data_IF_950655032210
#
_entry.id   IF_950655032210
#
_cell.length_a   1.000
_cell.length_b   1.000
_cell.length_c   1.000
_cell.angle_alpha   90.00
_cell.angle_beta   90.00
_cell.angle_gamma   90.00
#
_symmetry.space_group_name_H-M   'P 1'
#
loop_
_entity.id
_entity.type
_entity.pdbx_description
1 polymer ?
#
# COMPACT_ATOMS: atom_id res chain seq x y z
N UNK A 1 -21.70 -30.77 27.66
CA UNK A 1 -21.58 -28.77 28.04
C UNK A 1 -20.45 -28.39 29.02
N UNK A 2 -19.77 -28.10 28.00
CA UNK A 2 -18.54 -27.53 29.01
C UNK A 2 -18.27 -26.36 27.68
N UNK A 3 -18.43 -25.03 28.89
CA UNK A 3 -17.87 -23.95 28.03
C UNK A 3 -16.66 -23.55 28.30
N UNK A 4 -16.23 -23.02 26.67
CA UNK A 4 -14.36 -22.71 26.89
C UNK A 4 -14.63 -20.74 27.37
N UNK A 5 -14.69 -20.48 28.19
CA UNK A 5 -14.61 -19.18 28.32
C UNK A 5 -13.02 -18.64 28.05
N UNK A 6 -13.58 -17.46 26.75
CA UNK A 6 -12.25 -17.07 26.40
C UNK A 6 -12.23 -15.64 26.93
N UNK A 7 -10.99 -15.44 27.83
CA UNK A 7 -10.30 -14.26 28.71
C UNK A 7 -10.21 -13.71 27.66
N UNK A 8 -10.93 -12.54 27.11
CA UNK A 8 -10.14 -10.82 26.74
C UNK A 8 -8.72 -10.52 27.15
N UNK A 9 -7.55 -10.61 26.89
CA UNK A 9 -6.51 -9.75 27.39
C UNK A 9 -6.87 -8.44 26.34
N UNK A 10 -7.10 -7.42 27.32
CA UNK A 10 -7.48 -6.20 26.62
C UNK A 10 -5.39 -5.49 26.84
N UNK A 11 -4.70 -5.66 25.44
CA UNK A 11 -3.64 -4.65 25.38
C UNK A 11 -4.20 -3.57 24.02
N UNK A 12 -3.97 -2.69 24.79
CA UNK A 12 -3.58 -1.14 23.82
C UNK A 12 -4.45 -1.37 22.11
N UNK A 13 -5.07 -0.41 22.57
CA UNK A 13 -5.62 0.23 20.67
C UNK A 13 -4.56 0.41 20.07
N UNK A 14 -4.26 -0.66 19.17
CA UNK A 14 -4.19 -0.51 17.44
C UNK A 14 -5.51 -0.44 16.76
N UNK A 15 -6.53 0.07 16.28
CA UNK A 15 -7.20 -0.02 15.73
C UNK A 15 -6.53 -0.61 14.94
N UNK A 16 -5.80 -2.43 14.52
CA UNK A 16 -5.95 -2.84 13.56
C UNK A 16 -7.36 -2.65 12.34
N UNK A 17 -7.71 -1.81 11.13
CA UNK A 17 -8.15 -2.85 10.29
C UNK A 17 -7.96 -3.96 10.19
N UNK A 18 -9.25 -4.62 10.76
CA UNK A 18 -9.22 -5.60 9.69
C UNK A 18 -8.94 -5.64 8.72
N UNK A 19 -7.65 -5.68 7.67
CA UNK A 19 -7.20 -5.83 6.34
C UNK A 19 -8.53 -7.27 6.15
N UNK A 20 -9.48 -7.02 5.31
CA UNK A 20 -10.13 -8.22 5.47
C UNK A 20 -9.23 -9.01 4.46
N UNK A 21 -8.66 -10.35 4.42
CA UNK A 21 -7.53 -10.80 3.98
C UNK A 21 -9.10 -12.05 2.67
N UNK A 22 -8.75 -11.27 1.33
CA UNK A 22 -8.81 -11.70 0.08
C UNK A 22 -8.55 -12.63 0.26
N UNK A 23 -9.82 -14.12 0.13
CA UNK A 23 -9.32 -15.94 -0.01
C UNK A 23 -9.17 -15.73 -1.91
N UNK A 24 -8.21 -16.86 -2.08
CA UNK A 24 -8.26 -16.88 -3.72
C UNK A 24 -8.70 -18.30 -3.67
N UNK A 25 -9.60 -18.72 -4.89
CA UNK A 25 -9.82 -20.34 -4.90
C UNK A 25 -9.40 -20.76 -6.57
N UNK A 26 -9.13 -21.67 -6.65
CA UNK A 26 -9.20 -22.27 -7.82
C UNK A 26 -9.93 -23.66 -8.36
N UNK A 27 -10.30 -23.65 -9.35
CA UNK A 27 -11.38 -24.82 -9.95
C UNK A 27 -11.68 -24.36 -11.39
N UNK A 28 -13.32 -25.70 -11.16
CA UNK A 28 -14.23 -25.18 -12.30
C UNK A 28 -15.65 -24.42 -12.15
N UNK A 29 -15.74 -23.94 -13.30
CA UNK A 29 -17.69 -23.23 -13.43
C UNK A 29 -17.89 -24.05 -14.41
N UNK A 30 -18.53 -25.71 -14.60
CA UNK A 30 -19.06 -26.25 -15.95
C UNK A 30 -17.91 -27.37 -16.03
N UNK A 31 -17.00 -26.89 -17.11
CA UNK A 31 -15.61 -27.54 -17.88
C UNK A 31 -15.03 -26.28 -17.70
N UNK A 32 -15.06 -25.07 -17.29
CA UNK A 32 -14.23 -23.38 -17.73
C UNK A 32 -13.11 -23.59 -16.30
N UNK A 33 -12.03 -23.34 -16.78
CA UNK A 33 -11.28 -23.03 -14.81
C UNK A 33 -11.00 -22.06 -14.96
N UNK A 34 -11.16 -21.61 -13.56
CA UNK A 34 -11.89 -20.38 -13.12
C UNK A 34 -10.71 -20.04 -12.14
N UNK A 35 -10.13 -18.97 -11.87
CA UNK A 35 -9.79 -18.60 -10.58
C UNK A 35 -10.78 -17.01 -9.69
N UNK A 36 -11.01 -17.05 -8.54
CA UNK A 36 -11.94 -16.17 -8.14
C UNK A 36 -11.59 -16.15 -6.47
N UNK A 37 -11.26 -14.55 -6.28
CA UNK A 37 -11.22 -13.94 -5.33
C UNK A 37 -12.66 -13.72 -4.76
N UNK A 38 -12.38 -14.22 -3.46
CA UNK A 38 -13.52 -13.78 -2.54
C UNK A 38 -13.05 -12.75 -0.72
N UNK A 39 -13.51 -11.26 -0.92
CA UNK A 39 -13.55 -10.56 0.17
C UNK A 39 -14.35 -10.47 1.24
N UNK A 40 -14.80 -11.04 2.16
CA UNK A 40 -15.76 -11.53 2.73
C UNK A 40 -16.00 -10.08 4.19
N UNK A 41 -17.26 -9.98 3.95
CA UNK A 41 -17.57 -9.10 5.46
C UNK A 41 -18.81 -9.11 5.99
N UNK A 42 -18.86 -8.29 7.00
CA UNK A 42 -20.07 -9.04 8.14
C UNK A 42 -21.92 -9.04 7.92
N UNK A 43 -21.47 -8.34 6.43
CA UNK A 43 -23.56 -8.00 5.67
C UNK A 43 -23.52 -8.25 4.04
N UNK A 44 -22.36 -8.16 3.36
CA UNK A 44 -22.27 -8.25 2.11
C UNK A 44 -20.19 -8.31 2.15
N UNK A 45 -19.64 -9.24 1.19
CA UNK A 45 -18.85 -9.35 0.46
C UNK A 45 -18.67 -8.60 -0.79
N UNK A 46 -17.70 -8.96 -1.38
CA UNK A 46 -17.29 -7.87 -2.81
C UNK A 46 -16.08 -9.07 -3.30
N UNK A 47 -15.68 -9.47 -4.60
CA UNK A 47 -14.90 -10.47 -5.42
C UNK A 47 -14.81 -9.88 -6.69
N UNK A 48 -13.67 -11.06 -7.22
CA UNK A 48 -13.69 -10.80 -8.58
C UNK A 48 -13.76 -12.15 -9.27
N UNK A 49 -13.85 -12.59 -10.06
CA UNK A 49 -13.30 -14.22 -10.86
C UNK A 49 -13.06 -14.01 -12.53
N UNK A 50 -12.34 -14.72 -13.09
CA UNK A 50 -11.78 -14.62 -14.35
C UNK A 50 -11.66 -16.36 -14.52
N UNK A 51 -12.06 -16.58 -15.85
CA UNK A 51 -11.54 -17.91 -16.48
C UNK A 51 -10.16 -17.86 -16.83
N UNK A 52 -9.58 -18.99 -16.99
CA UNK A 52 -8.23 -18.91 -17.56
C UNK A 52 -8.19 -19.08 -19.28
N UNK A 53 -9.33 -18.71 -20.06
CA UNK A 53 -9.45 -18.98 -21.27
C UNK A 53 -9.28 -17.55 -21.84
N UNK A 54 -9.80 -16.49 -21.12
CA UNK A 54 -10.26 -15.06 -21.27
C UNK A 54 -8.92 -14.19 -20.64
N UNK A 55 -8.75 -14.48 -19.29
CA UNK A 55 -8.13 -13.44 -18.81
C UNK A 55 -8.62 -12.11 -19.02
N UNK A 56 -9.93 -11.80 -18.39
CA UNK A 56 -10.65 -10.51 -18.08
C UNK A 56 -11.38 -10.97 -16.65
N UNK A 57 -10.93 -10.04 -15.55
CA UNK A 57 -11.49 -9.76 -14.24
C UNK A 57 -12.86 -9.47 -14.16
N UNK A 58 -13.68 -10.29 -13.94
CA UNK A 58 -15.38 -9.96 -13.60
C UNK A 58 -15.50 -9.73 -12.06
N UNK A 59 -15.98 -8.60 -11.80
CA UNK A 59 -16.62 -8.34 -10.55
C UNK A 59 -17.95 -9.16 -10.03
N UNK A 60 -17.66 -9.45 -8.66
CA UNK A 60 -18.43 -9.88 -7.87
C UNK A 60 -19.38 -9.34 -6.91
N UNK A 61 -20.27 -9.33 -6.46
CA UNK A 61 -21.01 -9.48 -5.19
C UNK A 61 -21.46 -10.82 -4.51
N UNK A 62 -21.17 -10.67 -2.88
CA UNK A 62 -21.34 -12.02 -2.10
C UNK A 62 -22.73 -11.40 -1.27
N UNK A 63 -23.92 -12.04 -1.03
CA UNK A 63 -24.65 -12.27 0.11
C UNK A 63 -24.20 -13.34 0.57
N UNK A 64 -23.99 -12.83 2.00
CA UNK A 64 -24.34 -13.99 2.84
C UNK A 64 -25.50 -14.24 2.60
N UNK A 65 -26.01 -15.50 2.56
CA UNK A 65 -27.67 -15.80 2.59
C UNK A 65 -27.91 -16.27 4.14
N UNK A 66 -28.61 -15.74 4.94
CA UNK A 66 -29.24 -16.43 6.04
C UNK A 66 -30.66 -16.25 5.77
N UNK A 67 -30.57 -17.74 4.72
CA UNK A 67 -32.61 -18.38 4.63
C UNK A 67 -33.02 -19.36 5.69
N UNK A 68 -32.34 -18.30 7.07
CA UNK A 68 -32.97 -18.86 8.05
C UNK A 68 -34.71 -18.69 7.69
N UNK A 69 -35.34 -19.59 7.23
CA UNK A 69 -36.62 -20.13 7.91
C UNK A 69 -37.06 -20.62 9.48
N UNK A 70 -37.25 -19.57 9.97
CA UNK A 70 -37.53 -19.80 12.04
C UNK A 70 -37.30 -21.49 12.09
N UNK A 71 -38.12 -22.33 11.41
CA UNK A 71 -38.38 -23.24 11.13
C UNK A 71 -37.73 -24.78 10.62
N UNK A 72 -36.55 -24.31 10.05
CA UNK A 72 -35.55 -25.50 9.49
C UNK A 72 -34.22 -25.67 10.22
N UNK A 73 -33.55 -26.48 10.23
CA UNK A 73 -32.20 -26.98 11.08
C UNK A 73 -31.21 -26.38 10.09
N UNK A 74 -30.57 -25.84 10.87
CA UNK A 74 -29.10 -24.91 10.49
C UNK A 74 -28.58 -25.74 8.83
N UNK A 75 -29.08 -25.09 7.92
CA UNK A 75 -28.54 -25.65 6.66
C UNK A 75 -26.62 -24.91 6.52
N UNK A 76 -25.88 -25.42 6.59
CA UNK A 76 -24.35 -25.40 6.00
C UNK A 76 -24.63 -23.63 5.38
N UNK A 77 -23.60 -23.08 5.87
CA UNK A 77 -23.75 -21.82 5.51
C UNK A 77 -22.92 -21.30 3.71
N UNK A 78 -24.36 -20.99 2.84
CA UNK A 78 -24.61 -20.89 1.45
C UNK A 78 -23.98 -19.27 1.04
N UNK A 79 -23.42 -18.90 0.03
CA UNK A 79 -23.26 -17.79 -0.40
C UNK A 79 -23.86 -17.50 -2.37
N UNK A 80 -24.69 -16.15 -1.85
CA UNK A 80 -25.10 -16.14 -3.41
C UNK A 80 -24.28 -15.06 -3.90
N UNK A 81 -23.53 -15.30 -5.13
CA UNK A 81 -22.58 -14.49 -5.49
C UNK A 81 -23.24 -14.27 -6.84
N UNK A 82 -23.36 -13.48 -6.91
CA UNK A 82 -23.52 -12.32 -8.61
C UNK A 82 -22.37 -11.71 -9.21
N UNK A 83 -22.05 -12.34 -10.81
CA UNK A 83 -20.82 -11.47 -11.13
C UNK A 83 -21.97 -10.16 -11.89
N UNK A 84 -20.67 -9.07 -12.12
CA UNK A 84 -21.18 -8.07 -13.03
C UNK A 84 -22.23 -7.39 -12.57
N UNK A 85 -22.82 -7.09 -11.54
CA UNK A 85 -23.95 -6.33 -10.91
C UNK A 85 -23.63 -4.84 -11.02
N UNK A 86 -24.41 -3.96 -11.79
CA UNK A 86 -24.20 -2.67 -11.70
C UNK A 86 -24.89 -2.52 -10.47
N UNK A 87 -23.38 -1.31 -9.84
CA UNK A 87 -23.37 -0.53 -8.96
C UNK A 87 -24.18 0.39 -8.57
N UNK A 88 -25.16 1.14 -7.44
CA UNK A 88 -25.96 1.99 -7.65
C UNK A 88 -24.84 3.21 -7.38
N UNK A 89 -25.16 4.88 -8.20
CA UNK A 89 -24.46 5.66 -8.38
C UNK A 89 -23.81 6.47 -6.57
N UNK A 90 -24.66 5.91 -5.59
CA UNK A 90 -24.50 6.21 -3.94
C UNK A 90 -23.47 5.37 -3.49
N UNK A 91 -23.06 4.11 -4.29
CA UNK A 91 -21.88 3.23 -3.96
C UNK A 91 -22.33 2.05 -3.26
N UNK A 92 -23.88 2.22 -3.37
CA UNK A 92 -24.47 0.66 -2.63
C UNK A 92 -24.50 -0.58 -3.44
N UNK A 93 -24.26 -1.66 -3.42
CA UNK A 93 -24.82 -2.99 -3.84
C UNK A 93 -26.34 -3.01 -3.16
N UNK A 94 -27.32 -2.80 -4.45
CA UNK A 94 -28.67 -3.25 -4.24
C UNK A 94 -28.76 -4.31 -3.98
N UNK A 95 -29.65 -4.67 -3.14
CA UNK A 95 -30.38 -5.98 -3.26
C UNK A 95 -30.87 -6.47 -3.94
N UNK A 96 -30.79 -7.80 -4.56
CA UNK A 96 -31.93 -7.82 -5.65
C UNK A 96 -32.62 -8.73 -4.79
N UNK A 97 -34.07 -8.74 -5.40
CA UNK A 97 -35.17 -9.56 -4.93
C UNK A 97 -35.15 -10.87 -5.71
N UNK A 98 -35.66 -12.09 -5.03
CA UNK A 98 -35.42 -13.16 -5.83
C UNK A 98 -36.23 -13.24 -7.25
N UNK A 99 -37.01 -12.49 -7.63
CA UNK A 99 -37.28 -11.95 -9.33
C UNK A 99 -36.11 -11.79 -9.97
N UNK A 100 -35.37 -10.54 -9.52
CA UNK A 100 -33.99 -10.12 -10.39
C UNK A 100 -33.31 -10.87 -10.27
N UNK A 101 -33.03 -11.75 -9.32
CA UNK A 101 -31.99 -12.98 -9.27
C UNK A 101 -32.21 -13.91 -10.07
N UNK A 102 -33.50 -14.32 -10.73
CA UNK A 102 -33.93 -15.29 -11.50
C UNK A 102 -33.65 -14.20 -13.07
N UNK A 103 -33.15 -13.44 -13.16
CA UNK A 103 -33.56 -12.90 -14.26
C UNK A 103 -31.88 -12.57 -14.52
N UNK A 104 -30.48 -12.88 -13.40
CA UNK A 104 -28.95 -12.80 -13.49
C UNK A 104 -28.58 -13.79 -13.86
N UNK A 105 -27.07 -14.00 -14.66
CA UNK A 105 -26.22 -15.13 -14.10
C UNK A 105 -26.17 -15.05 -12.51
N UNK A 106 -25.83 -16.09 -11.63
CA UNK A 106 -25.46 -16.20 -10.75
C UNK A 106 -25.30 -17.48 -9.77
N UNK A 107 -24.11 -17.48 -9.08
CA UNK A 107 -23.85 -19.03 -7.69
C UNK A 107 -24.40 -18.73 -6.56
N UNK A 108 -25.14 -20.02 -6.21
CA UNK A 108 -25.01 -20.90 -4.91
C UNK A 108 -24.22 -21.43 -4.32
N UNK A 109 -23.15 -21.08 -3.85
CA UNK A 109 -21.90 -21.61 -3.16
C UNK A 109 -22.14 -22.40 -1.35
N UNK A 110 -22.10 -23.34 -1.47
CA UNK A 110 -21.58 -24.47 -0.31
C UNK A 110 -20.35 -23.76 0.31
N UNK A 111 -19.98 -23.27 1.72
CA UNK A 111 -19.20 -23.27 1.85
C UNK A 111 -18.69 -24.51 2.96
N UNK A 112 -17.42 -25.01 2.52
CA UNK A 112 -16.51 -25.91 3.27
C UNK A 112 -15.20 -25.97 4.14
N UNK A 113 -15.44 -25.34 4.88
CA UNK A 113 -14.31 -24.55 5.44
C UNK A 113 -13.28 -25.57 6.03
N UNK A 114 -13.67 -26.87 6.48
CA UNK A 114 -12.85 -28.16 6.79
C UNK A 114 -11.72 -28.69 5.59
N UNK A 115 -12.70 -28.12 4.44
CA UNK A 115 -11.74 -28.96 3.35
C UNK A 115 -11.25 -27.83 2.49
N UNK A 116 -11.29 -26.73 3.08
CA UNK A 116 -10.90 -25.65 2.13
C UNK A 116 -11.56 -25.20 0.50
N UNK A 117 -12.67 -25.66 0.39
CA UNK A 117 -13.73 -25.78 -0.95
C UNK A 117 -15.19 -24.97 -1.07
N UNK A 118 -15.39 -24.81 -1.89
CA UNK A 118 -16.42 -24.07 -2.38
C UNK A 118 -17.25 -24.95 -3.68
N UNK A 119 -18.25 -25.22 -3.28
CA UNK A 119 -19.04 -26.43 -4.71
C UNK A 119 -20.14 -25.74 -4.41
N UNK A 120 -21.34 -25.86 -5.52
CA UNK A 120 -22.24 -24.95 -5.96
C UNK A 120 -22.87 -25.20 -7.77
N UNK A 121 -23.55 -24.68 -8.02
CA UNK A 121 -23.73 -24.58 -9.04
C UNK A 121 -24.05 -23.31 -9.24
N UNK A 122 -23.75 -22.61 -10.79
CA UNK A 122 -23.84 -21.30 -11.54
C UNK A 122 -25.06 -21.98 -12.22
N UNK A 123 -25.92 -20.80 -12.06
CA UNK A 123 -27.25 -21.00 -12.41
C UNK A 123 -27.71 -19.74 -13.81
N UNK A 124 -28.21 -19.80 -14.85
CA UNK A 124 -28.38 -19.38 -15.79
C UNK A 124 -29.68 -18.62 -16.04
N UNK A 125 -29.96 -17.49 -16.49
CA UNK A 125 -31.80 -17.05 -16.52
C UNK A 125 -32.62 -17.80 -18.01
N UNK A 126 -31.26 -18.47 -18.42
CA UNK A 126 -32.24 -19.11 -19.36
C UNK A 126 -32.58 -20.92 -19.18
N UNK A 127 -32.43 -20.89 -17.51
CA UNK A 127 -32.46 -22.21 -16.52
C UNK A 127 -31.36 -23.06 -16.97
N UNK A 128 -30.04 -22.96 -17.51
CA UNK A 128 -29.21 -23.88 -17.80
C UNK A 128 -28.30 -23.78 -15.95
N UNK A 129 -27.77 -25.05 -16.16
CA UNK A 129 -27.17 -25.34 -14.41
C UNK A 129 -25.67 -25.51 -14.53
N UNK A 130 -24.82 -25.26 -14.13
CA UNK A 130 -23.22 -25.97 -14.14
C UNK A 130 -22.94 -25.82 -13.12
N UNK A 131 -21.94 -27.04 -12.50
CA UNK A 131 -21.76 -27.53 -11.35
C UNK A 131 -20.79 -26.30 -11.03
N UNK A 132 -20.58 -26.09 -9.64
CA UNK A 132 -19.34 -25.34 -9.51
C UNK A 132 -18.10 -26.12 -8.56
N UNK A 133 -16.89 -26.39 -8.55
CA UNK A 133 -15.86 -26.43 -8.02
C UNK A 133 -14.56 -25.80 -7.53
N UNK A 134 -14.07 -25.45 -6.44
CA UNK A 134 -13.29 -24.28 -6.13
C UNK A 134 -12.45 -24.93 -4.93
N UNK A 135 -11.22 -25.13 -5.25
CA UNK A 135 -10.56 -25.10 -4.26
C UNK A 135 -9.70 -23.65 -3.68
N UNK A 136 -9.34 -23.44 -2.15
CA UNK A 136 -8.88 -22.20 -2.27
C UNK A 136 -7.14 -22.96 -2.28
N UNK A 137 -6.20 -21.80 -2.29
CA UNK A 137 -5.32 -21.77 -3.11
C UNK A 137 -4.16 -20.76 -2.12
N UNK A 138 -3.16 -20.81 -1.84
CA UNK A 138 -2.42 -19.78 -1.33
C UNK A 138 -0.88 -19.35 -2.45
N UNK A 139 -0.08 -18.73 -1.45
CA UNK A 139 1.42 -18.19 -2.47
C UNK A 139 2.00 -19.75 -2.69
N UNK A 140 1.96 -20.61 -1.93
CA UNK A 140 2.75 -21.94 -2.10
C UNK A 140 2.40 -22.43 -3.11
N UNK A 141 1.00 -22.78 -3.10
CA UNK A 141 0.28 -23.60 -3.89
C UNK A 141 1.09 -23.44 -5.84
N UNK A 142 1.49 -22.19 -6.12
CA UNK A 142 1.59 -21.44 -7.59
C UNK A 142 2.87 -21.85 -7.41
N UNK A 143 3.45 -22.26 -8.60
CA UNK A 143 5.10 -21.92 -9.15
C UNK A 143 5.06 -20.56 -9.22
N UNK A 144 6.39 -20.40 -8.99
CA UNK A 144 6.71 -18.53 -8.50
C UNK A 144 7.60 -18.83 -10.67
N UNK A 145 7.17 -17.87 -11.40
CA UNK A 145 7.98 -17.92 -12.52
C UNK A 145 8.95 -16.94 -12.41
N UNK A 146 10.23 -17.61 -12.55
CA UNK A 146 11.53 -16.20 -11.84
C UNK A 146 12.09 -15.86 -13.34
N UNK A 147 11.03 -16.01 -14.85
CA UNK A 147 11.52 -15.37 -15.73
C UNK A 147 11.64 -13.77 -15.79
N UNK A 148 10.92 -12.88 -14.65
CA UNK A 148 10.33 -11.56 -14.68
C UNK A 148 10.92 -11.36 -13.57
N UNK A 149 11.83 -10.94 -12.68
CA UNK A 149 11.64 -10.79 -10.97
C UNK A 149 10.80 -10.15 -10.15
N UNK A 150 10.59 -9.39 -11.22
CA UNK A 150 9.68 -8.11 -10.63
C UNK A 150 8.30 -8.45 -10.45
N UNK A 151 7.80 -9.78 -10.66
CA UNK A 151 6.21 -10.36 -10.83
C UNK A 151 6.49 -10.99 -9.33
N UNK A 152 7.39 -11.37 -9.08
CA UNK A 152 7.24 -12.34 -7.80
C UNK A 152 6.84 -11.30 -6.75
N UNK A 153 6.77 -10.10 -6.33
CA UNK A 153 6.36 -9.11 -5.63
C UNK A 153 5.03 -9.09 -5.88
N UNK A 154 4.06 -9.54 -7.04
CA UNK A 154 2.53 -9.16 -7.31
C UNK A 154 2.29 -10.47 -6.96
N UNK A 155 2.86 -11.28 -6.77
CA UNK A 155 1.89 -12.63 -5.53
C UNK A 155 1.88 -12.41 -4.78
N UNK A 156 3.13 -11.86 -3.89
CA UNK A 156 3.14 -11.58 -2.46
C UNK A 156 1.43 -10.85 -2.19
N UNK A 157 1.33 -9.39 -3.46
CA UNK A 157 0.82 -8.77 -2.95
C UNK A 157 -0.68 -8.98 -3.19
N UNK A 158 -1.48 -9.72 -4.40
CA UNK A 158 -2.29 -10.28 -4.67
C UNK A 158 -2.06 -11.46 -5.74
N UNK A 159 -2.14 -12.64 -5.09
CA UNK A 159 -2.43 -13.73 -5.80
C UNK A 159 -3.03 -14.14 -7.13
N UNK A 160 -4.53 -13.65 -6.72
CA UNK A 160 -5.44 -13.04 -8.16
C UNK A 160 -4.62 -12.51 -9.13
N UNK A 161 -4.15 -11.13 -8.90
CA UNK A 161 -3.68 -10.63 -9.74
C UNK A 161 -2.62 -10.98 -10.80
N UNK A 162 -1.52 -11.83 -10.09
CA UNK A 162 -0.33 -13.13 -10.58
C UNK A 162 -0.75 -13.46 -11.55
N UNK A 163 -1.83 -14.10 -11.26
CA UNK A 163 -2.66 -15.16 -11.93
C UNK A 163 -3.63 -14.52 -12.97
N UNK A 164 -3.55 -13.52 -13.19
CA UNK A 164 -4.67 -12.45 -13.88
C UNK A 164 -3.35 -12.07 -14.91
N UNK A 165 -2.36 -11.77 -14.76
CA UNK A 165 -1.78 -11.02 -15.41
C UNK A 165 -0.15 -11.53 -15.77
N UNK A 166 -0.48 -13.51 -16.81
CA UNK A 166 0.39 -13.70 -16.95
C UNK A 166 1.00 -13.03 -18.23
N UNK A 167 0.57 -12.29 -19.13
CA UNK A 167 0.76 -11.83 -20.54
C UNK A 167 1.00 -10.39 -20.37
N UNK A 168 0.87 -9.21 -18.97
CA UNK A 168 1.12 -8.06 -19.02
C UNK A 168 2.18 -7.57 -18.27
N UNK A 169 3.34 -8.23 -18.76
CA UNK A 169 4.60 -8.37 -18.80
C UNK A 169 5.14 -6.85 -18.17
N UNK A 170 5.75 -6.12 -16.74
CA UNK A 170 6.61 -5.14 -17.46
C UNK A 170 7.31 -4.81 -18.59
N UNK A 171 7.63 -3.63 -18.50
CA UNK A 171 8.63 -3.06 -20.11
C UNK A 171 9.86 -3.12 -19.04
N UNK A 172 10.87 -3.58 -19.59
CA UNK A 172 12.48 -3.01 -19.21
C UNK A 172 12.98 -1.88 -19.52
N UNK A 173 13.07 -0.73 -18.75
CA UNK A 173 13.76 0.49 -19.63
C UNK A 173 15.00 0.69 -19.23
N UNK A 174 15.86 -0.33 -19.12
CA UNK A 174 17.40 -0.84 -19.09
C UNK A 174 18.14 -0.71 -17.70
N UNK A 175 19.36 -0.73 -17.45
CA UNK A 175 20.37 -0.60 -16.73
C UNK A 175 21.27 0.84 -16.54
N UNK A 176 21.50 0.98 -14.72
CA UNK A 176 22.36 2.11 -14.79
C UNK A 176 23.10 2.32 -13.50
N UNK A 177 24.27 2.77 -13.44
CA UNK A 177 24.79 2.26 -12.06
C UNK A 177 24.61 3.81 -11.22
N UNK A 178 25.25 3.50 -10.74
CA UNK A 178 24.51 4.99 -9.39
C UNK A 178 26.00 4.80 -8.89
N UNK A 179 27.06 5.04 -8.77
CA UNK A 179 27.92 5.10 -7.85
C UNK A 179 28.52 3.60 -7.95
N UNK A 180 28.82 2.66 -6.81
CA UNK A 180 29.02 1.01 -6.89
C UNK A 180 27.54 0.79 -7.20
N UNK A 181 27.00 0.77 -7.17
CA UNK A 181 25.07 0.45 -7.27
C UNK A 181 25.23 0.22 -8.71
N UNK A 182 24.28 -1.34 -9.24
CA UNK A 182 23.54 -0.69 -10.23
C UNK A 182 22.29 -1.35 -9.99
N UNK A 183 21.26 -0.51 -10.90
CA UNK A 183 19.92 -0.37 -10.83
C UNK A 183 19.06 -1.15 -12.21
N UNK A 184 18.47 -1.51 -12.20
CA UNK A 184 17.41 -1.96 -13.39
C UNK A 184 15.70 -1.00 -13.42
N UNK A 185 15.80 -0.55 -14.35
CA UNK A 185 14.10 0.10 -14.45
C UNK A 185 13.25 -0.32 -15.27
N UNK A 186 12.03 -0.73 -14.63
CA UNK A 186 10.65 -1.45 -15.02
C UNK A 186 9.61 -0.44 -15.15
N UNK A 187 8.69 -0.67 -16.07
CA UNK A 187 7.40 0.49 -16.04
C UNK A 187 6.26 -0.44 -16.26
N UNK A 188 5.11 -0.29 -15.86
CA UNK A 188 3.90 -1.29 -16.20
C UNK A 188 3.46 -0.55 -17.56
N UNK A 189 3.08 -1.34 -18.51
CA UNK A 189 2.39 -0.78 -19.92
C UNK A 189 1.37 0.16 -19.74
N UNK A 190 0.55 -0.92 -18.70
CA UNK A 190 -1.26 -0.11 -18.63
C UNK A 190 -0.81 0.88 -17.96
N UNK A 191 -0.48 0.89 -16.70
CA UNK A 191 -0.30 2.42 -16.30
C UNK A 191 0.31 3.66 -16.13
N UNK A 192 1.54 2.77 -16.86
CA UNK A 192 3.11 3.82 -16.87
C UNK A 192 3.94 3.98 -15.86
N UNK A 193 3.44 3.30 -14.46
CA UNK A 193 3.85 3.36 -13.03
C UNK A 193 5.20 2.45 -13.22
N UNK A 194 6.23 3.28 -13.00
CA UNK A 194 8.00 2.49 -12.95
C UNK A 194 8.26 2.06 -11.50
N UNK A 195 9.26 1.69 -11.69
CA UNK A 195 10.23 0.91 -9.99
C UNK A 195 11.46 0.64 -10.95
N UNK A 196 12.57 0.67 -10.15
CA UNK A 196 13.85 0.17 -9.87
C UNK A 196 13.90 -1.14 -9.12
N UNK A 197 14.83 -1.67 -9.55
CA UNK A 197 15.40 -3.37 -8.93
C UNK A 197 16.77 -2.79 -8.68
N UNK A 198 17.64 -3.05 -7.57
CA UNK A 198 18.90 -3.14 -7.47
C UNK A 198 19.31 -4.69 -8.02
N UNK A 199 20.37 -4.34 -9.02
CA UNK A 199 21.57 -5.75 -9.73
C UNK A 199 22.52 -6.03 -8.90
N UNK A 200 23.15 -4.99 -8.47
CA UNK A 200 24.42 -5.17 -7.46
C UNK A 200 24.33 -4.33 -6.45
N UNK A 201 25.85 -4.56 -5.93
CA UNK A 201 26.45 -3.49 -4.72
C UNK A 201 25.86 -3.73 -3.31
N UNK A 202 24.86 -4.80 -3.34
CA UNK A 202 24.19 -5.57 -2.37
C UNK A 202 25.18 -6.64 -1.89
N UNK A 203 24.61 -7.35 -0.45
CA UNK A 203 24.83 -8.63 -0.65
C UNK A 203 23.61 -9.79 -0.94
N UNK A 204 23.88 -10.88 -1.83
CA UNK A 204 22.59 -11.72 -2.53
C UNK A 204 21.37 -11.10 -1.77
N UNK A 205 21.28 -11.55 -0.66
CA UNK A 205 20.24 -12.09 0.56
C UNK A 205 19.87 -10.31 0.78
N UNK A 206 20.48 -9.34 1.09
CA UNK A 206 19.82 -7.95 1.22
C UNK A 206 19.00 -7.67 -0.39
N UNK A 207 20.13 -7.54 -1.30
CA UNK A 207 19.42 -6.88 -2.50
C UNK A 207 18.06 -7.86 -2.35
N UNK A 208 18.08 -9.45 -2.18
CA UNK A 208 16.57 -10.10 -2.66
C UNK A 208 15.72 -9.23 -1.87
N UNK A 209 15.71 -9.45 -0.29
CA UNK A 209 15.16 -8.52 0.69
C UNK A 209 14.58 -7.56 0.32
N UNK A 210 15.62 -6.11 -0.21
CA UNK A 210 15.38 -4.87 -0.36
C UNK A 210 14.42 -5.00 -1.98
N UNK A 211 14.69 -5.86 -2.99
CA UNK A 211 14.20 -6.11 -4.04
C UNK A 211 12.27 -6.34 -4.09
N UNK A 212 12.43 -7.03 -2.91
CA UNK A 212 11.11 -7.45 -2.46
C UNK A 212 9.89 -6.33 -2.17
N UNK A 213 10.52 -5.63 -1.12
CA UNK A 213 10.11 -4.35 -0.50
C UNK A 213 9.70 -3.95 -1.85
N UNK A 214 10.30 -3.00 -2.70
CA UNK A 214 10.46 -2.38 -3.67
C UNK A 214 9.17 -2.84 -5.04
N UNK A 215 9.17 -4.10 -4.88
CA UNK A 215 8.10 -4.98 -5.82
C UNK A 215 7.20 -5.07 -5.28
N UNK A 216 6.75 -5.13 -3.92
CA UNK A 216 5.38 -5.46 -2.98
C UNK A 216 4.83 -4.28 -3.43
N UNK A 217 5.38 -2.61 -3.00
CA UNK A 217 5.17 -1.42 -3.04
C UNK A 217 4.85 -0.81 -4.52
N UNK A 218 5.51 -1.63 -5.46
CA UNK A 218 5.22 -0.81 -6.62
C UNK A 218 4.11 -1.95 -7.22
N UNK A 219 3.91 -3.25 -6.60
CA UNK A 219 2.43 -3.74 -7.35
C UNK A 219 1.45 -3.09 -6.96
N UNK A 220 1.70 -2.33 -5.26
CA UNK A 220 0.36 -2.30 -4.85
C UNK A 220 -0.22 -0.45 -5.47
N UNK A 221 0.73 0.23 -5.72
CA UNK A 221 0.80 1.09 -6.76
C UNK A 221 0.24 0.96 -8.14
N UNK A 222 0.43 -0.25 -8.78
CA UNK A 222 -0.13 -0.47 -9.95
C UNK A 222 -1.62 -0.72 -9.86
N UNK A 223 -1.69 -1.86 -8.45
CA UNK A 223 -2.85 -2.20 -8.49
C UNK A 223 -4.04 -1.22 -7.86
N UNK A 224 -3.45 -0.72 -6.74
CA UNK A 224 -4.24 0.46 -5.64
C UNK A 224 -4.99 1.32 -6.30
N UNK A 225 -4.63 1.89 -7.49
CA UNK A 225 -5.37 3.20 -7.94
C UNK A 225 -6.21 2.89 -9.19
N UNK A 226 -7.55 2.81 -8.73
CA UNK A 226 -8.55 3.63 -10.00
C UNK A 226 -8.38 4.64 -10.20
N UNK A 227 -6.90 5.14 -10.46
CA UNK A 227 -6.62 6.75 -10.60
C UNK A 227 -7.25 7.66 -11.74
N UNK A 228 -7.13 6.55 -12.60
CA UNK A 228 -7.82 6.86 -14.05
C UNK A 228 -9.47 5.74 -14.77
N UNK A 229 -9.66 5.23 -14.43
CA UNK A 229 -10.28 4.42 -14.57
C UNK A 229 -11.44 4.78 -15.39
N UNK A 230 -11.93 5.09 -16.22
CA UNK A 230 -13.10 5.90 -17.38
C UNK A 230 -12.50 7.19 -17.29
N UNK A 231 -11.69 7.74 -17.70
CA UNK A 231 -10.71 9.00 -17.64
C UNK A 231 -9.97 9.34 -19.21
N UNK A 232 -10.16 10.09 -19.54
CA UNK A 232 -9.31 10.52 -20.41
C UNK A 232 -7.58 10.91 -19.94
N UNK A 233 -7.54 10.64 -18.32
CA UNK A 233 -6.57 11.62 -17.87
C UNK A 233 -5.04 10.87 -17.67
N UNK A 234 -4.35 11.90 -17.64
CA UNK A 234 -2.53 11.15 -17.38
C UNK A 234 -2.66 11.03 -15.99
N UNK A 235 -1.65 9.95 -15.61
CA UNK A 235 -0.77 9.38 -14.90
C UNK A 235 0.80 9.49 -15.18
N UNK A 236 1.60 10.48 -14.39
CA UNK A 236 2.94 10.89 -14.17
C UNK A 236 3.73 10.35 -13.47
N UNK A 237 4.59 9.56 -13.16
CA UNK A 237 5.33 9.54 -12.34
C UNK A 237 6.35 9.35 -12.61
N UNK A 238 7.44 10.01 -11.19
CA UNK A 238 8.53 9.95 -11.41
C UNK A 238 9.66 9.49 -10.06
N UNK A 239 10.62 8.98 -9.87
CA UNK A 239 11.22 7.92 -8.87
C UNK A 239 12.33 8.56 -9.09
N UNK A 240 13.03 9.23 -7.71
CA UNK A 240 14.41 9.77 -7.64
C UNK A 240 15.14 8.99 -6.63
N UNK A 241 15.74 7.99 -6.92
CA UNK A 241 16.91 7.94 -5.93
C UNK A 241 17.84 8.78 -4.92
N UNK A 242 17.36 8.70 -3.37
CA UNK A 242 18.18 9.73 -2.75
C UNK A 242 19.57 9.84 -2.45
N UNK A 243 19.56 8.27 -1.67
CA UNK A 243 21.00 7.63 -0.89
C UNK A 243 20.58 6.06 -1.54
N UNK A 244 21.75 5.85 -1.27
CA UNK A 244 21.89 4.15 -2.14
C UNK A 244 23.76 4.07 -0.82
N UNK A 245 23.73 3.54 0.36
CA UNK A 245 24.46 3.43 1.54
C UNK A 245 24.69 1.85 1.91
N UNK A 246 25.34 1.40 3.20
CA UNK A 246 25.61 0.44 3.72
C UNK A 246 24.35 -0.10 4.48
N UNK A 247 23.47 1.36 4.88
CA UNK A 247 23.03 0.83 5.93
C UNK A 247 21.22 1.18 5.62
N UNK A 248 21.13 2.18 4.27
CA UNK A 248 20.01 2.42 4.16
C UNK A 248 19.64 2.88 2.21
N UNK A 249 18.67 2.00 1.81
CA UNK A 249 18.01 2.72 0.15
C UNK A 249 17.20 3.85 1.03
N UNK A 250 17.14 4.84 -0.16
CA UNK A 250 16.06 5.96 0.22
C UNK A 250 15.59 6.43 -1.24
N UNK A 251 14.23 6.67 -1.83
CA UNK A 251 13.92 7.36 -2.88
C UNK A 251 12.72 8.09 -2.57
N UNK A 252 11.99 9.22 -3.71
CA UNK A 252 11.01 9.61 -3.34
C UNK A 252 10.43 9.32 -4.75
N UNK A 253 9.00 8.82 -4.70
CA UNK A 253 8.26 8.77 -5.76
C UNK A 253 7.21 10.25 -5.63
N UNK A 254 7.30 10.69 -6.69
CA UNK A 254 6.51 12.01 -7.07
C UNK A 254 5.26 11.26 -7.95
N UNK A 255 3.97 11.82 -7.96
CA UNK A 255 2.72 11.31 -8.90
C UNK A 255 2.01 12.54 -9.28
N UNK A 256 2.17 12.77 -10.30
CA UNK A 256 1.54 13.85 -10.91
C UNK A 256 -0.05 13.14 -11.92
N UNK A 257 -1.09 13.28 -11.58
CA UNK A 257 -2.33 13.31 -12.21
C UNK A 257 -3.06 14.37 -12.83
N UNK A 258 -3.53 14.39 -14.09
CA UNK A 258 -4.33 15.45 -14.91
C UNK A 258 -5.51 14.67 -14.94
N UNK A 259 -6.75 15.23 -14.91
CA UNK A 259 -8.11 15.23 -15.28
C UNK A 259 -8.51 13.81 -14.59
N UNK A 260 -7.72 12.93 -13.93
CA UNK A 260 -8.33 11.65 -13.29
C UNK A 260 -8.99 12.11 -12.22
N UNK A 261 -10.62 11.50 -11.74
CA UNK A 261 -11.46 11.75 -10.94
C UNK A 261 -10.93 11.26 -9.91
N UNK A 262 -9.32 11.03 -9.44
CA UNK A 262 -9.33 10.16 -8.52
C UNK A 262 -8.61 10.72 -7.15
N UNK A 263 -9.09 10.10 -6.40
CA UNK A 263 -7.79 10.52 -4.84
C UNK A 263 -6.66 9.90 -4.71
N UNK A 264 -5.95 10.49 -5.12
CA UNK A 264 -4.71 9.63 -4.92
C UNK A 264 -4.96 9.20 -2.87
N UNK A 265 -4.91 8.21 -2.81
CA UNK A 265 -4.56 7.67 -1.26
C UNK A 265 -3.42 6.95 -0.51
N UNK A 266 -2.75 7.67 0.26
CA UNK A 266 -1.82 7.75 0.96
C UNK A 266 -1.91 6.37 1.33
N UNK A 267 -0.92 5.63 2.08
CA UNK A 267 -0.88 4.45 2.80
C UNK A 267 -1.25 4.68 4.35
N UNK A 268 -1.91 5.94 5.14
CA UNK A 268 -2.37 6.63 5.93
C UNK A 268 -3.87 6.79 5.60
N UNK A 269 -4.11 6.20 4.61
CA UNK A 269 -6.01 6.76 3.93
C UNK A 269 -5.96 8.41 3.75
N UNK A 270 -5.73 9.29 4.05
CA UNK A 270 -5.53 10.51 3.52
C UNK A 270 -6.23 10.82 1.91
N UNK A 271 -6.91 11.34 1.93
CA UNK A 271 -7.76 11.50 0.47
C UNK A 271 -7.29 13.12 0.00
N UNK A 272 -6.47 13.01 -0.94
CA UNK A 272 -6.31 14.31 -1.50
C UNK A 272 -7.07 14.52 -2.97
N UNK A 273 -7.93 14.96 -2.77
CA UNK A 273 -8.76 15.22 -3.44
C UNK A 273 -9.10 17.12 -3.53
N UNK A 274 -8.46 17.73 -4.37
CA UNK A 274 -9.12 18.84 -4.69
C UNK A 274 -10.60 19.08 -5.34
N UNK A 275 -11.42 19.68 -3.88
CA UNK A 275 -12.75 19.70 -4.03
C UNK A 275 -13.52 20.88 -5.48
N UNK A 276 -12.45 21.80 -6.31
CA UNK A 276 -12.73 22.29 -7.35
C UNK A 276 -13.19 21.84 -8.46
N UNK A 277 -14.12 21.42 -9.12
CA UNK A 277 -14.67 20.49 -10.12
C UNK A 277 -14.28 20.79 -11.50
N UNK A 278 -13.04 21.89 -11.89
CA UNK A 278 -12.70 22.31 -12.62
C UNK A 278 -11.10 21.92 -12.92
N UNK A 279 -10.51 21.51 -12.18
CA UNK A 279 -9.31 21.25 -12.21
C UNK A 279 -8.35 20.14 -10.55
N UNK A 280 -8.75 19.15 -10.96
CA UNK A 280 -8.47 17.88 -10.57
C UNK A 280 -7.03 17.50 -10.91
N UNK A 281 -6.34 18.43 -10.77
CA UNK A 281 -5.09 17.84 -10.49
C UNK A 281 -4.47 17.27 -9.18
N UNK A 282 -4.20 16.39 -8.99
CA UNK A 282 -3.69 15.79 -7.40
C UNK A 282 -1.97 15.67 -7.67
N UNK A 283 -1.56 15.54 -6.76
CA UNK A 283 0.14 15.48 -7.09
C UNK A 283 0.64 15.07 -5.41
N UNK A 284 1.26 13.73 -5.70
CA UNK A 284 1.59 13.12 -4.18
C UNK A 284 3.21 13.16 -3.73
N UNK A 285 3.80 13.57 -3.31
CA UNK A 285 5.54 13.28 -2.87
C UNK A 285 5.41 11.91 -1.42
N UNK A 286 5.95 10.67 -1.86
CA UNK A 286 6.18 10.20 -1.03
C UNK A 286 7.36 9.07 -1.01
N UNK A 287 8.02 9.82 -0.24
CA UNK A 287 9.67 9.42 0.48
C UNK A 287 9.78 7.97 1.15
N UNK A 288 10.37 7.26 0.70
CA UNK A 288 10.72 5.99 0.99
C UNK A 288 12.07 5.97 1.97
N UNK A 289 12.39 5.44 2.44
CA UNK A 289 13.49 5.14 3.52
C UNK A 289 13.61 3.14 3.98
N UNK A 290 14.48 2.31 3.39
CA UNK A 290 14.37 0.81 3.65
C UNK A 290 15.68 0.68 4.31
N UNK A 291 15.79 0.12 5.06
CA UNK A 291 17.11 -0.91 5.68
C UNK A 291 17.62 -1.87 5.23
N UNK A 292 18.93 -1.57 5.00
CA UNK A 292 19.85 -2.68 3.96
C UNK A 292 19.88 -4.15 4.88
N UNK A 293 19.78 -4.04 5.86
CA UNK A 293 19.92 -5.03 7.17
C UNK A 293 18.81 -5.89 7.17
N UNK A 294 17.17 -5.33 6.61
CA UNK A 294 16.09 -6.02 7.31
C UNK A 294 14.92 -6.36 5.65
N UNK A 295 15.37 -5.06 4.60
CA UNK A 295 15.04 -5.07 3.65
C UNK A 295 13.14 -4.02 3.67
N UNK A 296 13.22 -3.97 4.95
CA UNK A 296 12.00 -3.27 5.31
C UNK A 296 11.83 -1.48 5.61
N UNK A 297 10.92 -0.85 5.23
CA UNK A 297 10.69 0.48 6.13
C UNK A 297 11.02 0.54 7.40
N UNK A 298 11.81 1.65 7.07
CA UNK A 298 12.49 2.48 8.26
C UNK A 298 11.16 3.55 8.62
N UNK A 299 10.82 3.76 10.28
CA UNK A 299 10.28 4.91 10.78
C UNK A 299 11.54 5.90 11.25
N UNK A 300 11.16 7.09 11.47
CA UNK A 300 11.92 8.54 11.84
C UNK A 300 12.83 8.12 13.43
N UNK A 301 11.65 7.16 14.13
CA UNK A 301 12.24 7.00 15.21
C UNK A 301 13.06 5.48 15.67
N UNK A 302 13.33 4.96 14.27
CA UNK A 302 14.27 3.79 14.63
C UNK A 302 15.89 3.84 14.18
N UNK A 303 15.74 5.72 13.84
CA UNK A 303 17.39 6.44 12.93
C UNK A 303 17.82 7.28 14.06
N UNK A 304 16.81 7.59 15.30
CA UNK A 304 17.53 8.55 16.26
C UNK A 304 16.34 9.18 17.67
N UNK A 305 16.50 9.08 18.55
CA UNK A 305 15.84 9.25 19.61
C UNK A 305 15.73 10.89 20.09
N UNK A 306 13.98 11.25 20.15
CA UNK A 306 13.82 12.41 20.76
C UNK A 306 14.28 12.25 22.61
N UNK A 307 14.92 12.63 23.16
CA UNK A 307 14.94 13.01 25.06
C UNK A 307 14.67 14.65 24.91
N UNK A 308 13.88 14.58 26.42
CA UNK A 308 13.84 15.93 27.32
C UNK A 308 14.16 15.40 29.00
N UNK A 309 14.91 16.48 29.31
CA UNK A 309 15.47 16.71 30.77
C UNK A 309 14.28 16.62 31.76
N UNK A 310 14.20 16.02 32.30
CA UNK A 310 12.98 15.60 33.01
C UNK A 310 13.00 17.48 34.18
N UNK A 311 12.50 17.67 35.24
CA UNK A 311 12.40 18.74 36.53
C UNK A 311 14.05 18.33 37.62
N UNK A 312 13.88 16.95 37.63
CA UNK A 312 15.11 16.59 38.12
C UNK A 312 16.58 17.14 37.55
N UNK A 313 16.38 17.66 36.07
CA UNK A 313 17.95 17.47 35.17
C UNK A 313 18.06 16.26 34.53
N UNK A 314 17.33 14.84 34.67
CA UNK A 314 17.27 13.60 34.34
C UNK A 314 17.09 14.10 32.61
N UNK A 315 18.06 13.34 31.72
CA UNK A 315 17.58 13.20 30.38
C UNK A 315 17.01 11.57 30.11
N UNK A 316 15.63 11.93 29.72
CA UNK A 316 14.42 10.72 29.33
C UNK A 316 14.40 11.12 27.85
N UNK A 317 14.16 9.58 27.35
CA UNK A 317 13.89 9.12 25.76
C UNK A 317 12.74 8.98 25.62
N UNK A 318 12.29 9.37 24.63
CA UNK A 318 10.82 9.44 24.02
C UNK A 318 10.60 8.78 23.01
N UNK A 319 10.64 7.44 23.15
CA UNK A 319 9.78 6.49 21.95
C UNK A 319 8.62 6.58 22.08
N UNK A 320 7.49 6.16 22.87
CA UNK A 320 5.98 6.30 23.02
C UNK A 320 5.36 7.61 22.76
N UNK A 321 6.08 8.80 22.43
CA UNK A 321 5.43 10.03 22.20
C UNK A 321 6.55 10.82 21.25
N UNK A 322 7.23 10.26 20.25
CA UNK A 322 8.06 10.72 19.16
C UNK A 322 7.64 11.72 19.02
N UNK A 323 6.19 11.08 17.80
CA UNK A 323 5.64 12.13 16.76
C UNK A 323 5.05 13.12 17.52
N UNK A 324 4.71 13.21 18.61
CA UNK A 324 4.05 14.10 19.19
C UNK A 324 5.22 15.54 19.93
N UNK A 325 6.40 15.04 19.92
CA UNK A 325 7.85 15.38 20.47
C UNK A 325 8.42 15.95 19.08
N UNK A 326 8.29 15.49 18.02
CA UNK A 326 8.72 15.74 16.85
C UNK A 326 8.90 17.09 16.34
N UNK A 327 7.54 17.45 15.81
CA UNK A 327 7.51 19.32 15.40
C UNK A 327 8.10 19.63 16.09
N UNK A 328 7.92 20.26 17.69
CA UNK A 328 8.60 20.62 18.21
C UNK A 328 9.82 20.85 18.58
N UNK A 329 10.54 19.45 18.57
CA UNK A 329 12.01 19.24 18.84
C UNK A 329 12.47 19.58 17.77
N UNK A 330 11.99 19.53 16.35
CA UNK A 330 12.85 19.45 15.41
C UNK A 330 12.86 21.11 14.76
N UNK A 331 12.16 21.67 14.88
CA UNK A 331 11.79 23.29 15.21
C UNK A 331 12.90 23.78 15.90
N UNK A 332 13.15 23.54 17.23
CA UNK A 332 14.61 23.86 17.94
C UNK A 332 15.96 23.43 17.53
N UNK A 333 15.85 22.36 16.65
CA UNK A 333 17.30 21.72 16.10
C UNK A 333 17.53 22.70 15.06
N UNK A 334 16.53 22.37 13.81
CA UNK A 334 17.15 23.45 12.75
C UNK A 334 17.20 24.58 13.14
N UNK A 335 16.37 25.64 14.15
CA UNK A 335 16.96 26.76 14.41
C UNK A 335 18.04 27.04 14.84
N UNK A 336 18.55 26.23 15.51
CA UNK A 336 20.11 25.95 16.05
C UNK A 336 21.35 25.36 15.44
N UNK A 337 21.17 24.44 14.28
CA UNK A 337 21.54 24.37 13.32
C UNK A 337 21.98 25.14 11.80
N UNK A 338 20.76 25.86 12.08
CA UNK A 338 20.94 27.02 10.64
C UNK A 338 20.40 28.90 11.12
N UNK A 339 20.75 28.56 12.20
CA UNK A 339 21.05 30.06 12.63
C UNK A 339 21.04 31.05 12.06
N UNK A 340 22.69 31.16 11.37
CA UNK A 340 23.10 31.92 10.61
C UNK A 340 22.45 32.27 8.99
N UNK A 341 21.93 30.98 8.52
CA UNK A 341 21.36 31.05 7.17
C UNK A 341 19.42 31.83 7.21
N UNK A 342 18.84 31.84 8.55
CA UNK A 342 17.86 32.30 8.75
C UNK A 342 17.87 33.44 9.16
N UNK A 343 18.90 33.95 9.79
CA UNK A 343 19.37 35.07 10.04
C UNK A 343 19.51 36.06 8.90
N UNK A 344 20.19 35.63 7.86
CA UNK A 344 20.07 35.89 6.72
C UNK A 344 19.29 36.21 5.23
N UNK A 345 17.50 35.42 5.97
CA UNK A 345 17.01 35.38 5.37
C UNK A 345 16.22 36.59 5.12
N UNK A 346 15.30 37.12 3.95
CA UNK A 346 14.83 38.29 3.76
C UNK A 346 13.31 38.66 4.04
N UNK A 347 13.23 37.26 4.37
CA UNK A 347 12.14 37.16 5.33
C UNK A 347 12.15 36.21 6.88
N UNK A 348 12.99 37.37 7.78
CA UNK A 348 12.83 36.62 8.80
C UNK A 348 11.65 36.50 10.03
N UNK A 349 10.18 36.91 9.36
CA UNK A 349 9.16 36.43 9.90
C UNK A 349 8.62 34.68 9.14
N UNK A 350 9.04 33.88 9.03
CA UNK A 350 9.20 32.90 8.77
C UNK A 350 10.10 31.80 10.10
N UNK A 351 9.29 32.21 11.37
CA UNK A 351 9.74 31.25 11.97
C UNK A 351 9.16 29.94 11.41
N UNK A 352 10.00 28.85 12.16
CA UNK A 352 9.69 27.12 11.51
C UNK A 352 8.57 27.44 12.83
N UNK A 353 7.52 27.31 12.69
CA UNK A 353 6.26 27.04 13.64
C UNK A 353 6.23 25.72 13.68
N UNK A 354 6.39 24.66 14.71
CA UNK A 354 6.33 23.81 15.36
C UNK A 354 4.23 23.14 14.89
N UNK A 355 3.99 23.63 14.05
CA UNK A 355 2.39 23.33 13.78
C UNK A 355 2.69 22.79 12.21
N UNK A 356 3.80 23.42 11.73
CA UNK A 356 3.79 23.48 10.13
C UNK A 356 4.46 21.92 9.87
N UNK A 357 4.97 21.58 10.85
CA UNK A 357 5.79 20.38 10.86
C UNK A 357 5.03 19.28 11.20
N UNK A 358 3.99 19.25 12.09
CA UNK A 358 2.77 18.53 11.82
C UNK A 358 2.90 17.39 10.91
N UNK A 359 2.80 15.58 11.02
CA UNK A 359 3.14 14.63 10.16
C UNK A 359 4.46 14.93 9.87
N UNK A 360 5.85 15.55 10.13
CA UNK A 360 6.69 15.35 9.88
C UNK A 360 7.58 14.14 10.04
N UNK A 361 6.76 12.98 10.59
CA UNK A 361 7.49 11.41 10.50
C UNK A 361 6.91 10.77 9.48
N UNK A 362 6.60 11.47 8.46
CA UNK A 362 5.80 10.54 7.23
C UNK A 362 6.88 11.42 6.14
N UNK A 363 7.26 12.39 5.86
CA UNK A 363 7.35 13.93 5.60
C UNK A 363 9.00 13.95 5.24
N UNK A 364 10.14 13.01 5.51
CA UNK A 364 11.45 12.63 5.29
C UNK A 364 11.81 11.79 4.30
N UNK A 365 13.11 11.59 3.88
CA UNK A 365 14.09 10.72 3.26
C UNK A 365 15.40 10.93 3.86
N UNK A 366 16.35 9.94 3.47
CA UNK A 366 17.65 9.76 3.51
C UNK A 366 18.03 10.45 2.31
N UNK A 367 19.24 11.05 2.12
CA UNK A 367 20.05 11.52 1.63
C UNK A 367 21.98 11.37 1.81
N UNK A 368 22.94 11.47 1.09
CA UNK A 368 24.57 11.66 1.69
C UNK A 368 24.88 12.79 2.51
N UNK A 369 23.87 13.94 2.52
CA UNK A 369 24.38 14.41 3.75
C UNK A 369 23.33 14.18 4.97
N UNK A 370 22.64 14.00 5.08
CA UNK A 370 21.66 13.78 6.29
C UNK A 370 20.12 13.14 5.69
N UNK A 371 19.12 13.48 7.14
CA UNK A 371 18.02 13.40 7.02
C UNK A 371 17.11 14.52 6.25
N UNK A 372 16.70 14.85 5.05
CA UNK A 372 16.17 15.40 4.56
C UNK A 372 14.71 15.73 5.38
N UNK A 373 13.76 16.57 5.44
CA UNK A 373 12.60 16.75 6.17
C UNK A 373 11.93 18.11 5.74
N UNK A 374 10.48 18.06 5.68
CA UNK A 374 10.28 19.27 5.12
C UNK A 374 8.56 19.21 5.64
N UNK A 375 7.79 20.27 5.71
CA UNK A 375 6.76 21.00 6.31
C UNK A 375 5.50 20.05 5.13
N UNK A 376 4.42 19.63 5.53
CA UNK A 376 3.41 19.54 4.42
C UNK A 376 3.20 20.68 3.67
N UNK A 377 3.11 20.40 2.29
CA UNK A 377 3.61 21.33 1.14
C UNK A 377 1.93 22.15 0.99
N UNK A 378 2.05 23.22 0.96
CA UNK A 378 0.51 24.14 0.32
C UNK A 378 0.31 23.54 -1.17
N UNK A 379 -0.97 23.46 -1.06
CA UNK A 379 -1.53 22.58 -2.35
C UNK A 379 -0.88 23.47 -3.82
N UNK A 380 -0.67 24.30 -3.47
CA UNK A 380 -0.63 25.57 -4.51
C UNK A 380 0.52 26.33 -5.13
N UNK A 381 1.72 25.17 -4.23
CA UNK A 381 3.38 26.12 -4.30
C UNK A 381 4.47 25.12 -5.74
N UNK A 382 3.48 24.26 -6.35
CA UNK A 382 4.21 23.48 -7.24
C UNK A 382 3.94 23.92 -8.59
N UNK A 383 4.13 25.05 -8.94
CA UNK A 383 3.97 25.23 -10.28
C UNK A 383 5.76 25.60 -10.64
N UNK A 384 6.12 24.05 -11.70
CA UNK A 384 7.37 24.46 -12.45
C UNK A 384 8.34 23.75 -11.66
N UNK A 385 8.22 22.69 -10.81
CA UNK A 385 9.31 21.73 -9.95
C UNK A 385 10.03 20.79 -9.95
N UNK A 386 10.92 20.89 -10.71
CA UNK A 386 12.01 19.67 -10.88
C UNK A 386 12.97 19.53 -9.84
N UNK A 387 12.32 20.12 -9.25
CA UNK A 387 12.81 19.81 -7.54
C UNK A 387 12.03 20.06 -6.34
N UNK A 388 12.43 19.04 -5.22
CA UNK A 388 11.61 19.30 -3.96
C UNK A 388 11.60 20.28 -3.63
N UNK A 389 10.99 21.64 -4.04
CA UNK A 389 11.49 22.89 -3.15
C UNK A 389 11.48 23.27 -2.22
N UNK A 390 10.79 22.24 -0.92
CA UNK A 390 11.62 22.34 0.02
C UNK A 390 12.86 23.35 -0.08
N UNK A 391 13.08 24.20 1.27
CA UNK A 391 14.23 24.68 1.56
C UNK A 391 15.11 23.70 1.35
N UNK A 392 16.38 23.82 0.52
CA UNK A 392 17.74 22.86 0.47
C UNK A 392 18.45 22.62 1.92
N UNK A 393 18.20 23.95 2.97
CA UNK A 393 18.81 23.45 4.44
C UNK A 393 17.86 22.98 5.00
N UNK A 394 16.54 22.07 4.67
CA UNK A 394 15.88 21.55 5.84
C UNK A 394 16.40 19.85 6.35
N UNK A 395 17.90 20.28 6.21
CA UNK A 395 18.66 18.53 6.71
C UNK A 395 18.92 18.85 8.06
N UNK A 396 18.97 17.41 8.44
CA UNK A 396 19.54 17.23 9.78
C UNK A 396 20.79 16.14 9.33
N UNK A 397 21.85 16.77 9.58
CA UNK A 397 23.07 15.95 9.24
C UNK A 397 23.86 15.11 9.54
N UNK A 398 24.00 13.81 9.19
CA UNK A 398 24.54 12.32 9.84
C UNK A 398 24.96 12.70 11.44
N UNK A 399 26.02 13.64 11.23
CA UNK A 399 26.91 13.59 12.68
C UNK A 399 25.85 14.39 13.86
N UNK A 400 25.04 14.75 12.76
CA UNK A 400 23.90 15.08 14.21
C UNK A 400 22.49 13.72 15.06
N UNK A 401 22.70 13.39 13.34
CA UNK A 401 21.52 11.90 13.74
C UNK A 401 22.29 11.32 14.39
N UNK A 402 23.59 10.90 14.71
CA UNK A 402 24.58 9.52 14.99
C UNK A 402 24.64 10.47 16.76
N UNK A 403 24.28 11.73 16.56
CA UNK A 403 24.50 12.07 18.52
C UNK A 403 23.24 12.09 19.10
N UNK A 404 22.39 11.03 18.20
CA UNK A 404 21.05 11.42 19.01
C UNK A 404 20.76 9.47 18.89
N UNK A 405 21.38 8.66 19.28
CA UNK A 405 21.13 7.23 18.68
C UNK A 405 19.53 6.89 19.14
N UNK A 406 18.79 6.03 18.32
CA UNK A 406 18.31 5.43 18.74
C UNK A 406 18.36 3.95 19.96
N UNK A 407 18.46 4.03 20.78
CA UNK A 407 19.39 2.82 21.68
C UNK A 407 18.39 1.74 21.89
N UNK A 408 17.18 2.56 22.70
CA UNK A 408 16.12 1.74 23.16
C UNK A 408 14.76 1.62 22.21
N UNK A 409 15.15 1.76 20.79
CA UNK A 409 14.11 1.70 19.79
C UNK A 409 14.23 0.03 19.69
N UNK A 410 13.09 -0.83 19.34
CA UNK A 410 13.03 -2.29 18.74
C UNK A 410 13.28 -1.92 17.63
N UNK A 411 14.25 -2.76 16.64
CA UNK A 411 14.77 -2.81 15.26
C UNK A 411 15.66 -1.57 14.88
N UNK A 412 16.35 -0.81 16.03
CA UNK A 412 16.84 0.67 15.16
C UNK A 412 17.76 0.44 14.52
N UNK A 413 18.20 1.66 13.75
CA UNK A 413 19.34 1.44 12.76
C UNK A 413 20.35 1.86 13.65
N UNK A 414 21.75 0.80 13.23
CA UNK A 414 22.80 1.37 13.96
C UNK A 414 23.79 1.60 12.88
N UNK A 415 25.03 1.96 12.49
CA UNK A 415 25.74 2.49 12.07
C UNK A 415 24.76 3.87 10.18
N UNK A 416 24.43 4.32 10.70
CA UNK A 416 24.01 4.88 10.01
C UNK A 416 25.02 6.04 9.71
N UNK A 417 24.65 6.50 7.89
CA UNK A 417 26.12 7.17 7.21
C UNK A 417 26.99 8.35 7.72
#
# INVERSE_FOLDING_TARGET
MKSITIKALILGGLALAQAAWADVYRGTIGKEKVVMELIMGDMMGDGRFFTEREHKSHRLIIWPDDLRNEDTEPMDDFLVVVPDVPTRPDGGASSLSEDELLQVAHMVLLIKPAEQRLQGVWREPNGTRLPVDLVRISEGDVASDNAVPVMQGLKTVSLYDYLLLPHDMPEFLGEKDIGPYRVAWWQHRATGVKTFQLVSGYPAQTMAALNQTLQQRWWQTVLGPKICENSDGTLDQRIQITLLSASLVSYVEQLHNSQCQATITDEAGAVESSKEKDKLQAQAIRPYTLSTRTGKPVSLSQLFSIGETNAAGEYQLLYADFDRALPRWLTMQLQALYHDKLAASPDPTAPLLAKEWQEVSRNWFATEQGLRVYARLPYDVFGETDQITAPQWTVLPWSFVNSHPALNVPDAERNLP
#
